data_IF_511638700233
#
_entry.id   IF_511638700233
#
_cell.length_a   1.000
_cell.length_b   1.000
_cell.length_c   1.000
_cell.angle_alpha   90.00
_cell.angle_beta   90.00
_cell.angle_gamma   90.00
#
_symmetry.space_group_name_H-M   'P 1'
#
loop_
_entity.id
_entity.type
_entity.pdbx_description
1 polymer ?
#
# COMPACT_ATOMS: atom_id res chain seq x y z
N UNK A 1 11.59 21.34 -12.98
CA UNK A 1 11.73 19.99 -12.89
C UNK A 1 11.51 19.33 -11.36
N UNK A 2 11.14 20.00 -10.68
CA UNK A 2 10.70 20.39 -9.13
C UNK A 2 9.32 20.16 -8.97
N UNK A 3 8.30 20.85 -9.68
CA UNK A 3 7.36 21.32 -9.80
C UNK A 3 5.78 20.30 -10.17
N UNK A 4 6.92 19.16 -10.76
CA UNK A 4 6.04 18.04 -10.59
C UNK A 4 5.86 17.05 -10.20
N UNK A 5 6.86 17.29 -8.76
CA UNK A 5 6.90 15.82 -7.86
C UNK A 5 5.56 16.08 -6.77
N UNK A 6 4.97 14.92 -6.85
CA UNK A 6 4.09 14.63 -6.07
C UNK A 6 4.77 14.33 -4.18
N UNK A 7 4.26 14.76 -3.44
CA UNK A 7 5.21 14.80 -1.82
C UNK A 7 4.11 14.97 -0.59
N UNK A 8 4.14 15.26 0.03
CA UNK A 8 3.67 15.48 1.31
C UNK A 8 2.94 17.38 1.03
N UNK A 9 2.26 17.99 1.62
CA UNK A 9 1.91 19.22 1.58
C UNK A 9 0.54 19.46 1.06
N UNK A 10 0.81 19.50 -0.21
CA UNK A 10 -0.42 20.08 -1.32
C UNK A 10 0.13 19.63 -2.44
N UNK A 11 0.74 18.44 -2.90
CA UNK A 11 1.11 17.80 -4.35
C UNK A 11 0.41 18.21 -5.09
N UNK A 12 0.87 18.42 -6.43
CA UNK A 12 0.21 18.40 -7.64
C UNK A 12 -0.14 17.30 -8.25
N UNK A 13 -1.35 17.27 -8.73
CA UNK A 13 -2.11 16.09 -9.52
C UNK A 13 -2.53 16.93 -10.79
N UNK A 14 -2.33 15.80 -11.65
CA UNK A 14 -2.46 15.90 -13.17
C UNK A 14 -4.04 15.44 -13.55
N UNK A 15 -4.56 15.95 -14.42
CA UNK A 15 -5.83 15.23 -14.77
C UNK A 15 -5.24 14.58 -16.10
N UNK A 16 -5.88 13.21 -16.42
CA UNK A 16 -5.65 12.29 -17.39
C UNK A 16 -6.85 12.03 -17.90
N UNK A 17 -6.73 11.96 -19.01
CA UNK A 17 -8.54 11.80 -19.91
C UNK A 17 -7.95 10.21 -20.67
N UNK A 18 -8.37 9.42 -20.15
CA UNK A 18 -7.76 8.06 -21.26
C UNK A 18 -9.18 7.80 -22.44
N UNK A 19 -9.51 7.81 -23.57
CA UNK A 19 -10.16 8.02 -24.44
C UNK A 19 -10.04 6.23 -24.99
N UNK A 20 -11.83 5.80 -24.92
CA UNK A 20 -11.76 4.81 -25.97
C UNK A 20 -12.75 5.33 -27.58
N UNK A 21 -12.25 4.88 -28.51
CA UNK A 21 -12.75 5.67 -29.23
C UNK A 21 -13.68 4.46 -30.48
N UNK A 22 -14.62 4.36 -31.12
CA UNK A 22 -15.07 3.07 -32.24
C UNK A 22 -15.10 4.12 -33.26
N UNK A 23 -14.58 3.56 -34.78
CA UNK A 23 -14.83 4.25 -35.88
C UNK A 23 -15.09 5.81 -35.83
N UNK A 24 -13.91 6.46 -35.02
CA UNK A 24 -14.33 7.91 -35.29
C UNK A 24 -14.94 8.41 -34.01
N UNK A 25 -15.47 7.85 -33.33
CA UNK A 25 -16.74 8.44 -32.61
C UNK A 25 -15.99 7.85 -30.93
N UNK A 26 -16.46 8.97 -29.73
CA UNK A 26 -15.97 8.50 -28.41
C UNK A 26 -17.53 7.61 -28.09
N UNK A 27 -16.75 6.65 -27.68
CA UNK A 27 -17.10 5.25 -27.11
C UNK A 27 -17.76 5.64 -25.54
N UNK A 28 -16.02 5.41 -24.90
CA UNK A 28 -16.30 5.85 -23.48
C UNK A 28 -14.94 6.72 -22.70
N UNK A 29 -14.43 7.61 -21.96
CA UNK A 29 -14.18 8.02 -21.24
C UNK A 29 -13.67 7.85 -20.24
N UNK A 30 -11.99 7.88 -18.87
CA UNK A 30 -11.90 7.23 -17.93
C UNK A 30 -11.11 8.65 -17.23
N UNK A 31 -11.43 9.70 -16.99
CA UNK A 31 -10.99 10.51 -15.94
C UNK A 31 -9.71 10.00 -14.96
N UNK A 32 -8.55 10.19 -14.73
CA UNK A 32 -7.75 9.62 -13.99
C UNK A 32 -7.01 10.98 -13.29
N UNK A 33 -6.88 11.11 -11.94
CA UNK A 33 -5.88 12.08 -11.29
C UNK A 33 -4.00 11.71 -10.77
N UNK A 34 -3.66 11.86 -11.27
CA UNK A 34 -2.23 11.13 -11.29
C UNK A 34 -1.14 11.96 -10.54
N UNK A 35 -0.46 11.52 -9.64
CA UNK A 35 0.99 12.29 -9.03
C UNK A 35 2.11 11.64 -9.65
N UNK A 36 3.26 12.32 -9.37
CA UNK A 36 4.54 11.48 -10.54
C UNK A 36 5.13 11.37 -9.17
N UNK A 37 5.22 10.11 -8.47
CA UNK A 37 5.87 9.91 -7.11
C UNK A 37 7.06 8.74 -7.60
N UNK A 38 8.29 8.98 -6.91
CA UNK A 38 9.40 8.07 -6.85
C UNK A 38 9.53 7.77 -4.98
N UNK A 39 9.11 6.53 -5.02
CA UNK A 39 9.81 6.39 -3.68
C UNK A 39 10.59 5.41 -3.73
N UNK A 40 11.52 5.31 -2.64
CA UNK A 40 12.63 3.56 -2.71
C UNK A 40 12.96 3.75 -1.54
N UNK A 41 13.60 2.52 -0.79
CA UNK A 41 14.02 2.12 0.01
C UNK A 41 15.17 1.38 0.26
N UNK A 42 16.16 2.34 0.62
CA UNK A 42 17.72 1.61 0.67
C UNK A 42 17.96 2.00 1.99
N UNK A 43 19.59 1.64 2.03
CA UNK A 43 20.53 1.84 3.57
C UNK A 43 19.10 2.16 4.94
N UNK A 44 18.37 1.19 5.16
CA UNK A 44 17.39 1.67 6.24
C UNK A 44 16.67 2.99 5.99
N UNK A 45 16.65 3.20 5.55
CA UNK A 45 15.84 4.55 4.93
C UNK A 45 14.82 4.13 3.91
N UNK A 46 13.29 5.03 3.89
CA UNK A 46 12.50 5.97 2.60
C UNK A 46 13.42 7.06 2.35
N UNK A 47 13.21 6.96 0.77
CA UNK A 47 13.41 8.45 -0.27
C UNK A 47 12.44 8.53 -1.13
N UNK A 48 12.19 9.92 -1.21
CA UNK A 48 11.63 10.62 -2.05
C UNK A 48 12.08 11.41 -2.77
N UNK A 49 12.16 11.03 -3.77
CA UNK A 49 12.92 11.67 -5.08
C UNK A 49 14.44 12.31 -4.70
N UNK A 50 15.36 11.08 -4.35
CA UNK A 50 16.55 10.54 -3.94
C UNK A 50 16.91 11.43 -2.52
N UNK A 51 15.28 12.28 -1.78
CA UNK A 51 15.61 12.93 -0.37
C UNK A 51 15.03 12.00 0.28
N UNK A 52 16.02 11.99 1.53
CA UNK A 52 15.44 11.02 3.26
C UNK A 52 14.11 11.50 2.94
N UNK A 53 13.03 10.62 3.19
CA UNK A 53 11.59 10.92 3.67
C UNK A 53 11.82 9.96 5.78
N UNK A 54 11.21 11.39 6.51
CA UNK A 54 10.98 11.19 7.66
C UNK A 54 9.75 10.39 7.86
N UNK A 55 9.35 8.98 7.62
CA UNK A 55 8.13 8.42 7.94
C UNK A 55 7.37 8.60 9.19
N UNK A 56 6.76 9.25 9.17
CA UNK A 56 5.67 9.44 10.53
C UNK A 56 4.53 8.64 10.78
N UNK A 57 4.21 7.55 10.67
CA UNK A 57 3.50 6.91 10.55
C UNK A 57 2.39 6.59 12.13
N UNK A 58 0.87 6.56 11.68
CA UNK A 58 0.07 6.01 12.61
C UNK A 58 -1.24 4.94 11.63
N UNK A 59 -1.86 4.46 12.73
CA UNK A 59 -2.74 3.56 12.31
C UNK A 59 -3.99 4.85 11.92
N UNK A 60 -4.76 4.28 11.03
CA UNK A 60 -5.88 4.79 10.37
C UNK A 60 -6.45 4.15 9.38
N UNK A 61 -7.43 3.79 9.64
CA UNK A 61 -8.82 3.25 8.71
C UNK A 61 -9.81 4.15 8.57
N UNK A 62 -10.31 4.75 6.91
CA UNK A 62 -11.28 5.18 6.73
C UNK A 62 -12.84 5.22 7.98
N UNK A 63 -13.29 6.46 7.77
CA UNK A 63 -14.50 6.61 8.59
C UNK A 63 -15.70 6.05 7.77
N UNK A 64 -17.08 5.82 8.03
CA UNK A 64 -18.14 5.70 7.05
C UNK A 64 -18.31 6.96 6.43
N UNK A 65 -18.28 7.97 6.80
CA UNK A 65 -18.13 9.27 6.74
C UNK A 65 -16.98 10.25 5.62
N UNK A 66 -17.05 10.25 4.62
CA UNK A 66 -15.92 10.99 4.27
C UNK A 66 -15.47 12.21 4.52
N UNK A 67 -16.52 12.90 4.60
CA UNK A 67 -16.09 14.53 5.00
C UNK A 67 -15.25 14.27 6.80
N UNK A 68 -15.93 13.52 7.65
CA UNK A 68 -14.95 13.45 8.97
C UNK A 68 -13.66 12.28 8.74
N UNK A 69 -13.63 11.56 7.84
CA UNK A 69 -12.46 10.93 7.28
C UNK A 69 -11.10 12.17 6.90
N UNK A 70 -11.77 12.86 5.80
CA UNK A 70 -11.18 14.46 5.29
C UNK A 70 -10.27 14.96 6.81
N UNK A 71 -11.13 15.54 7.67
CA UNK A 71 -10.79 16.43 8.95
C UNK A 71 -9.70 15.39 9.62
N UNK A 72 -10.40 13.96 10.06
CA UNK A 72 -9.28 13.36 10.90
C UNK A 72 -8.08 13.23 10.41
N UNK A 73 -7.73 13.27 8.62
CA UNK A 73 -6.52 13.15 7.90
C UNK A 73 -5.77 14.24 7.82
N UNK A 74 -6.51 15.68 8.10
CA UNK A 74 -6.07 17.15 7.93
C UNK A 74 -5.40 17.18 9.47
N UNK A 75 -5.94 16.82 10.79
CA UNK A 75 -6.08 16.62 11.74
C UNK A 75 -4.78 15.73 12.11
N UNK A 76 -4.20 14.35 11.53
CA UNK A 76 -3.38 14.06 11.92
C UNK A 76 -2.15 14.42 11.05
N UNK A 77 -2.31 15.59 9.89
CA UNK A 77 -0.97 16.24 9.92
C UNK A 77 -0.57 17.52 10.69
N UNK A 78 -1.50 17.96 11.22
CA UNK A 78 -1.01 19.11 11.99
C UNK A 78 -0.73 18.22 13.30
N UNK A 79 -1.23 16.95 13.40
CA UNK A 79 -0.34 16.63 14.34
C UNK A 79 1.57 16.32 14.05
N UNK A 80 1.25 16.16 12.90
CA UNK A 80 3.18 15.71 12.20
C UNK A 80 2.75 14.52 11.77
N UNK A 81 1.83 13.87 11.84
CA UNK A 81 2.12 12.41 11.33
C UNK A 81 2.01 12.91 9.72
N UNK A 82 2.42 11.87 8.54
CA UNK A 82 2.66 11.84 7.29
C UNK A 82 2.31 11.16 6.47
N UNK A 83 2.33 9.25 7.39
CA UNK A 83 1.97 8.13 7.59
C UNK A 83 0.50 7.73 7.57
N UNK A 84 0.15 6.77 7.35
CA UNK A 84 -1.04 5.90 7.28
C UNK A 84 -0.82 4.92 7.14
N UNK A 85 -1.21 3.80 8.19
CA UNK A 85 -1.53 2.18 8.07
C UNK A 85 -2.56 1.65 8.50
N UNK A 86 -3.13 1.68 6.96
CA UNK A 86 -4.86 0.96 7.55
C UNK A 86 -4.45 -0.66 7.80
N UNK A 87 -5.42 -1.04 8.72
CA UNK A 87 -5.03 -2.61 8.93
C UNK A 87 -6.20 -3.73 7.86
N UNK A 88 -6.76 -2.39 7.13
CA UNK A 88 -7.06 -4.08 5.72
C UNK A 88 -7.49 -2.66 4.75
N UNK A 89 -7.57 -3.56 3.63
CA UNK A 89 -8.55 -2.76 2.42
C UNK A 89 -9.04 -1.45 2.61
N UNK A 90 -8.78 -0.38 2.76
CA UNK A 90 -9.77 0.71 2.31
C UNK A 90 -10.47 1.19 0.99
N UNK A 91 -12.03 1.57 0.77
CA UNK A 91 -12.39 2.15 -0.67
C UNK A 91 -11.40 2.85 -0.97
N UNK A 92 -11.67 3.06 -2.48
CA UNK A 92 -11.18 3.56 -3.78
C UNK A 92 -10.85 4.73 -3.52
N UNK A 93 -11.69 5.31 -2.86
CA UNK A 93 -11.90 7.10 -2.84
C UNK A 93 -11.03 7.77 -1.24
N UNK A 94 -11.22 6.68 -0.70
CA UNK A 94 -9.66 6.93 1.08
C UNK A 94 -8.10 6.98 0.24
N UNK A 95 -7.58 6.47 -1.32
CA UNK A 95 -6.55 6.50 -1.32
C UNK A 95 -6.59 8.01 -2.42
N UNK A 96 -7.63 7.97 -2.87
CA UNK A 96 -7.77 9.05 -3.94
C UNK A 96 -7.78 10.57 -2.66
N UNK A 97 -8.28 10.60 -1.85
CA UNK A 97 -8.37 11.51 -0.76
C UNK A 97 -6.84 11.66 -0.46
N UNK A 98 -6.04 10.82 0.32
CA UNK A 98 -4.80 10.88 0.71
C UNK A 98 -3.66 10.65 -0.61
N UNK A 99 -4.01 10.77 -2.26
CA UNK A 99 -3.33 11.47 -2.83
C UNK A 99 -3.69 13.27 -2.83
N UNK A 100 -4.57 13.61 -2.94
CA UNK A 100 -5.05 15.08 -2.91
C UNK A 100 -4.46 15.91 -1.82
N UNK A 101 -4.53 14.76 -0.40
CA UNK A 101 -4.17 15.38 0.57
C UNK A 101 -2.48 15.06 1.00
N UNK A 102 -2.29 14.92 -0.06
CA UNK A 102 -0.50 14.75 0.29
C UNK A 102 -0.45 13.86 1.46
N UNK A 103 -0.86 13.00 1.97
CA UNK A 103 -0.82 11.60 2.85
C UNK A 103 -0.28 10.78 2.29
N UNK A 104 0.78 10.09 2.56
CA UNK A 104 1.40 8.78 2.21
C UNK A 104 0.55 7.54 3.34
N UNK A 105 1.40 6.42 2.14
CA UNK A 105 -0.17 5.49 3.03
C UNK A 105 1.00 3.80 2.39
N UNK A 106 0.83 3.29 3.67
CA UNK A 106 1.23 1.88 3.53
C UNK A 106 0.39 0.77 3.44
N UNK A 107 0.27 0.25 2.26
CA UNK A 107 -1.28 -0.38 1.96
C UNK A 107 -1.07 -1.86 2.45
N UNK A 108 -2.28 -2.16 2.98
CA UNK A 108 -2.10 -3.55 3.58
C UNK A 108 -3.26 -4.37 2.99
N UNK A 109 -2.97 -5.73 3.15
CA UNK A 109 -3.47 -6.63 1.98
C UNK A 109 -4.47 -7.53 3.12
N UNK A 110 -5.34 -8.22 2.74
CA UNK A 110 -6.37 -8.38 3.23
C UNK A 110 -5.96 -9.64 4.30
N UNK A 111 -4.83 -9.83 5.12
CA UNK A 111 -4.61 -11.17 5.45
C UNK A 111 -4.51 -10.66 7.04
N UNK A 112 -5.49 -11.17 7.61
CA UNK A 112 -5.59 -11.47 9.25
C UNK A 112 -5.77 -12.49 9.81
N UNK A 113 -5.18 -13.59 9.96
CA UNK A 113 -5.49 -14.90 10.74
C UNK A 113 -4.56 -15.08 11.92
N UNK A 114 -5.30 -14.44 13.13
CA UNK A 114 -4.67 -14.35 14.59
C UNK A 114 -4.42 -16.04 14.88
N UNK A 115 -3.52 -16.39 14.86
CA UNK A 115 -3.42 -17.94 15.20
C UNK A 115 -1.74 -17.75 16.11
N UNK A 116 -1.73 -19.55 16.34
CA UNK A 116 -0.28 -19.62 17.43
C UNK A 116 1.02 -19.64 16.25
N UNK A 117 1.40 -18.34 16.06
CA UNK A 117 2.70 -18.51 14.66
C UNK A 117 3.56 -19.10 15.19
N UNK A 118 4.15 -20.25 16.23
CA UNK A 118 4.89 -21.08 16.70
C UNK A 118 4.75 -22.35 15.58
N UNK A 119 3.45 -22.54 15.57
CA UNK A 119 3.12 -23.57 14.79
C UNK A 119 3.37 -23.75 13.05
N UNK A 120 5.03 -24.16 12.74
CA UNK A 120 5.40 -23.71 11.74
C UNK A 120 5.41 -25.57 10.81
N UNK A 121 4.53 -26.48 11.38
CA UNK A 121 4.44 -27.25 10.61
C UNK A 121 2.97 -27.60 9.31
N UNK A 122 3.40 -27.94 8.18
CA UNK A 122 2.24 -28.25 7.15
C UNK A 122 0.99 -28.13 7.60
N UNK A 123 0.19 -27.45 7.40
CA UNK A 123 -0.99 -27.20 7.60
C UNK A 123 -1.38 -26.71 9.09
N UNK A 124 -0.29 -26.53 10.26
CA UNK A 124 -0.25 -26.08 11.40
C UNK A 124 -0.97 -24.77 11.58
N UNK A 125 -0.69 -23.70 10.83
CA UNK A 125 -1.79 -22.29 10.64
C UNK A 125 -1.97 -21.93 9.23
N UNK A 126 -2.79 -21.12 8.74
CA UNK A 126 -3.33 -20.67 7.62
C UNK A 126 -2.03 -20.39 6.71
N UNK A 127 -1.07 -19.85 7.53
CA UNK A 127 0.30 -19.19 6.17
C UNK A 127 1.41 -20.27 6.07
N UNK A 128 0.92 -21.77 6.57
CA UNK A 128 1.57 -22.95 6.15
C UNK A 128 0.88 -23.83 5.89
N UNK A 129 -0.38 -23.54 5.15
CA UNK A 129 -1.83 -24.62 4.52
C UNK A 129 -1.44 -24.25 3.19
N UNK A 130 -0.81 -25.35 2.54
CA UNK A 130 -0.73 -25.05 0.77
C UNK A 130 -2.30 -25.10 0.29
N UNK A 131 -3.21 -25.75 0.85
CA UNK A 131 -4.49 -25.11 0.36
C UNK A 131 -5.22 -24.04 0.39
N UNK A 132 -4.41 -23.15 0.75
CA UNK A 132 -4.82 -21.40 1.20
C UNK A 132 -3.54 -20.51 0.29
N UNK A 133 -3.02 -21.48 -0.49
CA UNK A 133 -1.69 -20.65 -1.08
C UNK A 133 -2.57 -19.35 -2.07
N UNK A 134 -3.35 -20.10 -3.03
CA UNK A 134 -4.50 -19.22 -3.80
C UNK A 134 -4.61 -17.94 -3.13
N UNK A 135 -5.30 -18.42 -2.15
CA UNK A 135 -6.59 -17.28 -1.53
C UNK A 135 -4.96 -16.52 -0.87
N UNK A 136 -4.30 -16.46 -0.30
CA UNK A 136 -3.30 -15.62 0.19
C UNK A 136 -2.80 -15.04 -0.93
N UNK A 137 -1.77 -15.41 -2.30
CA UNK A 137 -2.26 -14.38 -3.33
C UNK A 137 -2.81 -13.74 -4.15
N UNK A 138 -3.55 -14.11 -3.90
CA UNK A 138 -5.07 -13.54 -4.05
C UNK A 138 -5.65 -12.22 -3.93
N UNK A 139 -5.25 -12.31 -2.39
CA UNK A 139 -5.02 -10.95 -1.39
C UNK A 139 -4.28 -10.07 -1.80
N UNK A 140 -2.99 -10.37 -1.81
CA UNK A 140 -2.01 -9.62 -2.02
C UNK A 140 -2.17 -8.91 -3.72
N UNK A 141 -2.59 -9.77 -4.33
CA UNK A 141 -2.62 -9.53 -5.82
C UNK A 141 -3.57 -8.23 -6.06
N UNK A 142 -4.48 -8.63 -5.04
CA UNK A 142 -5.45 -7.55 -5.25
C UNK A 142 -5.25 -6.16 -4.19
N UNK A 143 -4.62 -5.82 -3.49
CA UNK A 143 -4.08 -5.19 -2.82
C UNK A 143 -3.04 -4.64 -4.31
N UNK A 144 -2.14 -5.29 -4.22
CA UNK A 144 -1.25 -4.75 -5.62
C UNK A 144 -1.95 -4.16 -6.83
N UNK A 145 -3.03 -4.12 -7.57
CA UNK A 145 -3.39 -3.85 -8.44
C UNK A 145 -4.25 -3.03 -8.33
N UNK A 146 -4.95 -2.67 -7.06
CA UNK A 146 -5.93 -1.76 -7.16
C UNK A 146 -5.22 -0.54 -6.51
N UNK A 147 -4.01 -0.87 -5.95
CA UNK A 147 -3.50 0.51 -4.79
C UNK A 147 -2.14 1.17 -5.82
N UNK A 148 -1.30 0.52 -6.57
CA UNK A 148 0.20 0.42 -7.38
C UNK A 148 -0.24 2.04 -8.35
N UNK A 149 -0.94 2.16 -8.64
CA UNK A 149 -1.15 3.37 -9.36
C UNK A 149 -1.58 4.87 -8.37
N UNK A 150 -1.42 4.85 -7.26
CA UNK A 150 -1.90 6.03 -6.39
C UNK A 150 0.02 6.48 -5.58
N UNK A 151 -0.42 7.62 -6.35
CA UNK A 151 0.88 8.21 -5.71
C UNK A 151 1.34 8.62 -3.92
N UNK A 152 0.22 8.16 -2.82
CA UNK A 152 0.36 7.80 -2.15
C UNK A 152 1.06 6.84 -1.42
N UNK A 153 1.12 6.06 -2.35
CA UNK A 153 1.33 4.62 -1.84
C UNK A 153 3.09 4.33 -1.51
N UNK A 154 3.40 4.25 -0.41
CA UNK A 154 5.49 4.27 -0.10
C UNK A 154 5.49 2.81 -0.18
N UNK A 155 4.73 1.79 0.53
CA UNK A 155 4.94 0.29 0.71
C UNK A 155 4.09 -0.20 0.46
N UNK A 156 3.92 -1.48 0.71
CA UNK A 156 3.19 -2.68 0.76
C UNK A 156 3.51 -3.42 1.62
N UNK A 157 1.92 -3.92 2.43
CA UNK A 157 2.74 -4.92 3.83
C UNK A 157 1.78 -6.21 3.64
N UNK A 158 2.28 -7.28 3.90
CA UNK A 158 1.63 -8.69 3.33
C UNK A 158 0.53 -8.72 4.17
N UNK A 159 0.35 -8.31 5.15
CA UNK A 159 -0.90 -8.41 6.14
C UNK A 159 -0.66 -8.10 7.62
N UNK A 160 -1.36 -8.58 8.39
CA UNK A 160 -1.63 -8.32 10.09
C UNK A 160 -0.68 -9.34 10.90
N UNK A 161 0.37 -8.66 11.74
CA UNK A 161 1.32 -9.33 12.49
C UNK A 161 0.81 -10.41 13.04
N UNK A 162 -0.91 -10.90 13.36
CA UNK A 162 -1.15 -11.76 14.20
C UNK A 162 -1.25 -13.33 13.16
N UNK A 163 -0.74 -12.56 12.12
CA UNK A 163 -1.57 -13.94 10.87
C UNK A 163 -0.18 -14.82 10.56
N UNK A 164 0.94 -14.78 11.58
CA UNK A 164 2.21 -16.23 11.68
C UNK A 164 2.67 -15.74 10.36
N UNK A 165 4.08 -16.46 10.06
CA UNK A 165 4.72 -16.42 8.69
C UNK A 165 4.63 -18.26 8.14
N UNK A 166 4.99 -18.27 7.28
CA UNK A 166 5.27 -19.31 6.59
C UNK A 166 5.36 -19.28 5.19
N UNK A 167 5.31 -20.87 4.95
CA UNK A 167 5.25 -20.67 3.51
C UNK A 167 4.03 -20.03 1.85
N UNK A 168 2.70 -19.93 2.94
CA UNK A 168 1.93 -18.71 2.24
C UNK A 168 2.30 -17.19 1.78
N UNK A 169 2.76 -16.80 2.58
CA UNK A 169 3.67 -15.19 3.36
C UNK A 169 4.94 -15.50 2.40
N UNK A 170 5.80 -16.51 2.13
CA UNK A 170 6.95 -16.71 1.55
C UNK A 170 6.65 -16.24 -0.42
N UNK A 171 5.54 -17.12 -0.69
CA UNK A 171 4.44 -17.12 -1.57
C UNK A 171 4.08 -15.82 -2.47
N UNK A 172 3.53 -15.05 -1.03
CA UNK A 172 2.86 -13.57 -1.65
C UNK A 172 4.29 -12.50 -1.80
N UNK A 173 4.75 -12.83 -1.20
CA UNK A 173 6.76 -11.86 -0.64
C UNK A 173 7.19 -12.29 -2.44
N UNK A 174 7.53 -13.39 -2.56
CA UNK A 174 7.79 -13.40 -3.97
C UNK A 174 7.63 -13.10 -5.29
N UNK A 175 5.96 -13.41 -5.51
CA UNK A 175 4.99 -12.81 -6.30
C UNK A 175 5.21 -11.42 -6.61
N UNK A 176 5.11 -10.51 -5.42
CA UNK A 176 4.57 -9.12 -4.91
C UNK A 176 6.34 -8.68 -5.36
N UNK A 177 7.48 -8.79 -5.34
CA UNK A 177 8.75 -9.40 -5.67
C UNK A 177 8.98 -8.70 -6.33
N UNK A 178 8.38 -9.79 -7.67
CA UNK A 178 8.49 -10.29 -8.91
C UNK A 178 7.75 -8.47 -10.13
N UNK A 179 6.95 -8.27 -9.03
CA UNK A 179 5.89 -6.94 -9.76
C UNK A 179 6.27 -5.69 -9.83
N UNK A 180 6.62 -5.56 -8.27
CA UNK A 180 7.36 -4.24 -7.20
C UNK A 180 8.69 -4.25 -7.35
N UNK A 181 9.67 -3.44 -7.39
CA UNK A 181 10.59 -3.46 -7.55
C UNK A 181 11.37 -2.13 -6.72
N UNK A 182 10.87 -1.03 -6.44
CA UNK A 182 11.01 0.13 -6.54
C UNK A 182 10.23 0.35 -4.65
N UNK A 183 9.16 0.32 -4.23
CA UNK A 183 8.43 0.21 -3.31
C UNK A 183 8.79 -0.90 -2.12
N UNK A 184 9.67 -1.04 -0.81
CA UNK A 184 9.10 -1.77 -0.05
C UNK A 184 8.16 -2.47 0.82
N UNK A 185 8.39 -3.91 0.52
CA UNK A 185 7.32 -4.90 0.88
C UNK A 185 7.67 -5.00 2.91
N UNK A 186 6.73 -4.98 2.96
CA UNK A 186 6.60 -4.90 4.91
C UNK A 186 6.06 -6.08 4.93
N UNK A 187 6.40 -7.09 6.06
CA UNK A 187 5.79 -7.45 6.57
C UNK A 187 6.11 -8.01 8.49
N UNK A 188 5.61 -7.41 9.08
CA UNK A 188 6.23 -7.24 11.00
C UNK A 188 5.63 -8.87 11.22
N UNK A 189 4.94 -9.62 10.81
CA UNK A 189 5.16 -11.23 11.40
C UNK A 189 6.25 -11.77 10.82
N UNK A 190 7.06 -11.01 10.10
CA UNK A 190 8.36 -12.04 9.51
C UNK A 190 9.36 -12.29 10.87
N UNK A 191 9.44 -11.76 11.32
CA UNK A 191 10.22 -11.47 12.58
C UNK A 191 11.81 -11.67 12.39
N UNK A 192 12.12 -10.98 11.87
CA UNK A 192 13.58 -10.64 10.69
C UNK A 192 13.80 -12.09 9.89
N UNK A 193 13.17 -12.82 9.40
CA UNK A 193 13.55 -13.76 8.28
C UNK A 193 12.84 -12.15 7.28
N UNK A 194 13.57 -13.54 5.79
CA UNK A 194 13.86 -12.58 4.54
C UNK A 194 12.64 -11.87 3.59
N UNK A 195 11.59 -12.64 3.99
CA UNK A 195 10.67 -11.64 3.51
C UNK A 195 9.81 -10.49 4.05
N UNK A 196 10.70 -9.33 4.39
CA UNK A 196 10.27 -8.15 4.78
C UNK A 196 11.61 -7.46 4.46
N UNK A 197 11.50 -6.49 3.54
CA UNK A 197 12.71 -5.30 3.40
C UNK A 197 12.84 -4.50 4.16
N UNK A 198 11.97 -3.97 5.58
CA UNK A 198 12.49 -3.42 6.65
C UNK A 198 13.34 -4.31 7.14
N UNK A 199 14.51 -3.70 7.49
CA UNK A 199 15.63 -4.57 8.69
C UNK A 199 16.25 -3.97 10.10
#
# INVERSE_FOLDING_TARGET
AYEFKWGDGQPPLYDVMIYLKRNGMLWEYVPLKIGFGKTEYRDGNFYRFDKVLHVQKTPFNALDDRKQTYVEIEQLKLRGYNTLCPDYPQPKWFYDMCDEAGMFVIDRANINSPTDSNIRSVGGTPANNPALEEEYLTRVKSMYYRSRNHSCIIAFCLGGNPSGNGYNMYKAYEWLKSVEHRRPIIYEGAEGEWNNDLK
#
